data_IF_257929670891
#
_entry.id   IF_257929670891
#
_cell.length_a   1.000
_cell.length_b   1.000
_cell.length_c   1.000
_cell.angle_alpha   90.00
_cell.angle_beta   90.00
_cell.angle_gamma   90.00
#
_symmetry.space_group_name_H-M   'P 1'
#
loop_
_entity.id
_entity.type
_entity.pdbx_description
1 polymer ?
#
# COMPACT_ATOMS: atom_id res chain seq x y z
N UNK A 1 52.43 -0.96 7.74
CA UNK A 1 52.34 -1.30 5.92
C UNK A 1 51.82 -3.27 6.01
N UNK A 2 51.86 -3.84 7.33
CA UNK A 2 50.96 -5.14 7.29
C UNK A 2 49.19 -4.44 7.13
N UNK A 3 48.67 -3.16 7.39
CA UNK A 3 47.23 -3.35 7.40
C UNK A 3 46.77 -2.83 6.03
N UNK A 4 47.57 -2.44 5.13
CA UNK A 4 47.48 -1.99 3.62
C UNK A 4 47.44 -3.47 2.62
N UNK A 5 48.37 -4.08 3.46
CA UNK A 5 48.34 -5.68 2.46
C UNK A 5 47.05 -6.73 3.00
N UNK A 6 46.66 -6.56 4.29
CA UNK A 6 45.29 -7.01 4.52
C UNK A 6 44.29 -6.38 3.52
N UNK A 7 44.06 -5.21 3.26
CA UNK A 7 42.99 -4.90 3.06
C UNK A 7 43.11 -5.30 1.59
N UNK A 8 44.19 -4.66 0.79
CA UNK A 8 44.18 -5.78 -0.85
C UNK A 8 43.85 -6.64 -1.21
N UNK A 9 44.42 -7.42 -0.01
CA UNK A 9 44.30 -9.10 -0.21
C UNK A 9 42.38 -9.27 -0.01
N UNK A 10 41.61 -8.50 0.92
CA UNK A 10 40.50 -8.78 1.14
C UNK A 10 39.79 -7.85 -0.38
N UNK A 11 40.42 -6.98 -0.85
CA UNK A 11 39.92 -6.63 -1.62
C UNK A 11 40.01 -7.23 -2.80
N UNK A 12 40.92 -8.28 -3.05
CA UNK A 12 40.91 -9.14 -4.07
C UNK A 12 40.20 -10.58 -3.83
N UNK A 13 39.94 -10.48 -2.90
CA UNK A 13 38.73 -11.77 -2.44
C UNK A 13 37.76 -11.22 -2.83
N UNK A 14 37.29 -10.33 -2.54
CA UNK A 14 35.54 -9.78 -2.97
C UNK A 14 35.64 -9.70 -4.67
N UNK A 15 36.82 -9.28 -5.13
CA UNK A 15 36.71 -8.89 -6.43
C UNK A 15 36.58 -10.22 -7.39
N UNK A 16 37.37 -11.55 -6.49
CA UNK A 16 37.13 -12.96 -7.09
C UNK A 16 35.91 -13.07 -6.99
N UNK A 17 35.11 -13.29 -5.55
CA UNK A 17 34.20 -13.90 -5.05
C UNK A 17 32.75 -13.23 -6.11
N UNK A 18 32.61 -11.53 -6.18
CA UNK A 18 31.99 -10.56 -7.58
C UNK A 18 32.23 -11.39 -8.91
N UNK A 19 33.17 -11.76 -9.21
CA UNK A 19 33.32 -11.94 -10.91
C UNK A 19 32.85 -14.04 -10.87
N UNK A 20 32.98 -14.16 -9.74
CA UNK A 20 32.34 -15.81 -9.75
C UNK A 20 31.00 -16.17 -9.38
N UNK A 21 30.41 -14.53 -9.31
CA UNK A 21 28.73 -14.28 -8.65
C UNK A 21 28.25 -14.90 -7.44
N UNK A 22 29.18 -15.42 -6.71
CA UNK A 22 29.11 -15.89 -5.16
C UNK A 22 28.89 -14.80 -4.12
N UNK A 23 28.89 -13.50 -4.38
CA UNK A 23 28.27 -12.41 -4.10
C UNK A 23 27.04 -12.20 -3.91
N UNK A 24 26.45 -12.01 -5.31
CA UNK A 24 24.83 -12.23 -5.97
C UNK A 24 23.92 -13.37 -5.41
N UNK A 25 24.49 -14.51 -5.12
CA UNK A 25 24.00 -15.50 -4.51
C UNK A 25 24.07 -15.49 -2.80
N UNK A 26 24.82 -15.13 -2.41
CA UNK A 26 25.32 -14.58 -0.86
C UNK A 26 23.50 -13.78 -1.15
N UNK A 27 23.48 -12.56 -1.55
CA UNK A 27 23.00 -11.38 -1.79
C UNK A 27 21.29 -11.80 -1.72
N UNK A 28 21.15 -12.77 -2.78
CA UNK A 28 19.67 -13.28 -3.18
C UNK A 28 19.35 -14.70 -1.68
N UNK A 29 20.55 -15.06 -0.97
CA UNK A 29 19.98 -15.94 -0.27
C UNK A 29 19.16 -14.83 0.98
N UNK A 30 20.09 -13.58 1.55
CA UNK A 30 19.97 -13.03 2.75
C UNK A 30 18.52 -12.35 2.14
N UNK A 31 18.36 -11.95 1.04
CA UNK A 31 16.97 -11.38 0.79
C UNK A 31 15.93 -12.18 0.78
N UNK A 32 16.18 -13.78 -0.08
CA UNK A 32 15.07 -14.56 0.40
C UNK A 32 14.58 -14.75 2.27
N UNK A 33 15.78 -14.82 2.93
CA UNK A 33 15.46 -15.03 4.04
C UNK A 33 14.86 -13.92 4.70
N UNK A 34 15.35 -12.74 4.83
CA UNK A 34 14.85 -11.46 5.06
C UNK A 34 13.21 -11.10 4.71
N UNK A 35 12.73 -11.70 3.52
CA UNK A 35 11.59 -11.71 3.38
C UNK A 35 10.70 -12.60 3.63
N UNK A 36 11.74 -14.06 3.68
CA UNK A 36 10.77 -14.83 4.81
C UNK A 36 10.46 -14.39 6.51
N UNK A 37 11.35 -13.57 6.93
CA UNK A 37 11.45 -13.46 8.41
C UNK A 37 10.49 -12.19 8.13
N UNK A 38 10.53 -11.50 7.54
CA UNK A 38 9.28 -10.66 6.79
C UNK A 38 7.75 -10.86 6.54
N UNK A 39 7.88 -12.15 6.15
CA UNK A 39 6.40 -12.84 5.85
C UNK A 39 6.16 -13.21 7.12
N UNK A 40 6.45 -13.78 8.36
CA UNK A 40 5.95 -14.52 9.50
C UNK A 40 5.48 -13.17 10.13
N UNK A 41 6.00 -12.29 9.93
CA UNK A 41 5.22 -10.85 10.80
C UNK A 41 4.14 -10.62 10.42
N UNK A 42 3.74 -10.66 8.79
CA UNK A 42 2.42 -10.51 8.05
C UNK A 42 1.65 -12.10 8.18
N UNK A 43 2.12 -12.76 8.91
CA UNK A 43 0.99 -14.10 9.25
C UNK A 43 0.36 -13.86 9.95
N UNK A 44 -0.19 -12.87 10.90
CA UNK A 44 -1.09 -12.18 11.87
C UNK A 44 -2.59 -11.91 10.88
N UNK A 45 -2.77 -13.05 9.89
CA UNK A 45 -3.78 -13.23 9.28
C UNK A 45 -5.16 -12.34 10.22
N UNK A 46 -4.77 -11.50 10.50
CA UNK A 46 -6.15 -10.63 11.59
C UNK A 46 -7.13 -11.06 10.21
N UNK A 47 -7.89 -11.40 10.93
CA UNK A 47 -9.41 -11.96 9.97
C UNK A 47 -9.23 -10.52 9.41
N UNK A 48 -9.87 -10.26 8.36
CA UNK A 48 -9.64 -9.44 6.93
C UNK A 48 -11.01 -8.91 7.97
N UNK A 49 -11.54 -8.15 8.91
CA UNK A 49 -12.91 -7.89 9.15
C UNK A 49 -13.62 -6.84 8.01
N UNK A 50 -14.59 -7.29 7.91
CA UNK A 50 -15.71 -6.10 7.05
C UNK A 50 -15.32 -4.74 7.01
N UNK A 51 -15.08 -4.19 8.33
CA UNK A 51 -14.53 -2.92 8.53
C UNK A 51 -13.08 -2.59 8.08
N UNK A 52 -12.26 -2.82 8.06
CA UNK A 52 -10.73 -3.41 7.49
C UNK A 52 -10.81 -3.48 6.17
N UNK A 53 -11.60 -3.97 5.49
CA UNK A 53 -12.02 -3.59 3.90
C UNK A 53 -12.94 -2.42 3.53
N UNK A 54 -13.48 -1.75 4.55
CA UNK A 54 -14.23 -0.69 4.17
C UNK A 54 -12.82 0.33 4.12
N UNK A 55 -12.52 0.34 5.53
CA UNK A 55 -11.58 1.58 5.47
C UNK A 55 -10.34 1.29 4.09
N UNK A 56 -9.89 0.33 4.13
CA UNK A 56 -9.04 -0.14 2.95
C UNK A 56 -9.53 0.54 1.49
N UNK A 57 -10.49 0.21 1.31
CA UNK A 57 -11.25 0.49 0.33
C UNK A 57 -11.35 2.18 0.14
N UNK A 58 -12.01 2.74 1.49
CA UNK A 58 -11.91 4.19 1.29
C UNK A 58 -10.32 5.19 1.48
N UNK A 59 -9.87 4.51 1.96
CA UNK A 59 -8.12 5.11 1.67
C UNK A 59 -8.26 5.16 0.12
N UNK A 60 -7.96 3.86 -0.65
CA UNK A 60 -7.57 3.56 -1.76
C UNK A 60 -8.33 5.11 -2.96
N UNK A 61 -9.64 4.83 -2.16
CA UNK A 61 -10.54 6.07 -3.32
C UNK A 61 -10.11 7.29 -3.11
N UNK A 62 -9.36 7.52 -1.75
CA UNK A 62 -9.20 9.24 -1.61
C UNK A 62 -7.66 9.14 -2.05
N UNK A 63 -6.66 8.36 -2.59
CA UNK A 63 -5.30 8.31 -2.76
C UNK A 63 -5.58 8.36 -4.15
N UNK A 64 -6.52 8.02 -4.88
CA UNK A 64 -6.76 7.64 -6.34
C UNK A 64 -7.63 9.35 -6.86
N UNK A 65 -8.73 9.89 -6.07
CA UNK A 65 -9.23 11.01 -6.48
C UNK A 65 -8.16 12.08 -6.19
N UNK A 66 -7.22 11.76 -5.01
CA UNK A 66 -6.07 13.09 -5.06
C UNK A 66 -4.54 13.11 -6.18
N UNK A 67 -4.96 11.58 -6.80
CA UNK A 67 -3.70 11.32 -7.89
C UNK A 67 -2.66 10.95 -7.77
N UNK A 68 -2.69 10.53 -5.91
CA UNK A 68 -1.15 9.67 -5.45
C UNK A 68 -1.11 8.37 -5.77
N UNK A 69 -0.33 8.33 -7.36
CA UNK A 69 -0.24 6.99 -8.06
C UNK A 69 0.52 6.36 -7.32
N UNK A 70 1.71 6.72 -6.80
CA UNK A 70 2.76 6.16 -6.22
C UNK A 70 2.69 5.20 -5.22
N UNK A 71 1.71 6.19 -4.09
CA UNK A 71 1.46 5.83 -3.17
C UNK A 71 0.70 4.92 -2.87
N UNK A 72 -0.89 4.84 -4.04
CA UNK A 72 -1.68 3.73 -3.59
C UNK A 72 -1.15 2.55 -4.63
N UNK A 73 -0.46 2.37 -5.46
CA UNK A 73 0.82 1.50 -5.53
C UNK A 73 1.06 0.41 -4.72
N UNK A 74 2.00 1.57 -3.54
CA UNK A 74 2.43 0.77 -2.62
C UNK A 74 1.56 0.12 -1.62
N UNK A 75 0.48 1.21 -1.23
CA UNK A 75 -0.11 0.61 -0.60
C UNK A 75 -1.31 -0.65 -0.97
N UNK A 76 -1.66 -0.67 -2.12
CA UNK A 76 -2.52 -2.20 -2.83
C UNK A 76 -1.26 -3.25 -2.66
N UNK A 77 -0.40 -3.23 -2.63
CA UNK A 77 1.30 -4.14 -2.56
C UNK A 77 1.05 -4.55 -1.38
N UNK A 78 1.32 -3.73 -0.22
CA UNK A 78 1.22 -3.86 1.54
C UNK A 78 0.35 -4.35 2.11
N UNK A 79 -1.28 -3.85 1.31
CA UNK A 79 -2.90 -4.35 2.06
C UNK A 79 -2.32 -5.93 1.35
N UNK A 80 -1.67 -6.15 0.45
CA UNK A 80 -2.00 -7.33 -0.62
C UNK A 80 -3.26 -7.84 -1.23
N UNK A 81 -3.81 -6.33 -1.51
CA UNK A 81 -5.51 -6.72 -2.08
C UNK A 81 -5.49 -5.52 -3.19
N UNK A 82 -4.85 -6.55 -4.64
CA UNK A 82 -4.76 -6.23 -5.85
C UNK A 82 -5.86 -6.67 -6.49
N UNK A 83 -7.18 -7.00 -6.03
CA UNK A 83 -8.56 -6.92 -6.78
C UNK A 83 -9.74 -6.65 -5.88
N UNK A 84 -9.59 -6.50 -4.59
CA UNK A 84 -10.87 -6.03 -3.26
C UNK A 84 -11.12 -4.71 -3.14
N UNK A 85 -11.34 -3.88 -3.62
CA UNK A 85 -11.19 -2.54 -3.18
C UNK A 85 -12.68 -2.50 -3.54
N UNK A 86 -13.67 -2.23 -2.71
CA UNK A 86 -15.21 -1.95 -2.68
C UNK A 86 -16.18 -1.12 -3.67
N UNK A 87 -16.94 -1.34 -4.72
CA UNK A 87 -17.20 -0.24 -5.82
C UNK A 87 -17.79 0.61 -4.38
N UNK A 88 -17.57 1.85 -5.17
CA UNK A 88 -17.96 3.13 -4.22
C UNK A 88 -19.24 2.92 -3.91
N UNK A 89 -20.37 2.47 -4.81
CA UNK A 89 -21.92 2.37 -4.57
C UNK A 89 -21.92 1.45 -3.49
N UNK A 90 -20.83 -0.17 -3.27
CA UNK A 90 -21.28 -0.63 -2.25
C UNK A 90 -20.76 0.00 -0.80
N UNK A 91 -19.83 0.78 -0.60
CA UNK A 91 -19.56 1.40 0.01
C UNK A 91 -20.23 2.61 0.94
N UNK A 92 -20.92 3.10 0.06
CA UNK A 92 -22.13 4.25 -0.13
C UNK A 92 -23.07 3.41 0.73
N UNK A 93 -23.41 2.52 0.28
CA UNK A 93 -24.39 1.71 0.77
C UNK A 93 -24.17 1.09 2.19
N UNK A 94 -23.18 0.35 2.24
CA UNK A 94 -22.48 0.13 3.87
C UNK A 94 -22.40 0.82 5.04
N UNK A 95 -21.91 2.09 4.20
CA UNK A 95 -21.76 3.68 4.94
C UNK A 95 -22.87 4.07 5.59
N UNK A 96 -24.56 4.00 4.77
CA UNK A 96 -25.26 4.51 5.35
C UNK A 96 -25.55 6.10 4.50
N UNK A 97 -24.00 6.55 4.00
CA UNK A 97 -23.84 7.79 2.93
C UNK A 97 -25.15 8.42 1.94
N UNK A 98 -26.14 7.55 1.83
CA UNK A 98 -26.91 7.81 0.52
C UNK A 98 -27.81 8.97 0.95
N UNK A 99 -27.67 9.40 2.27
CA UNK A 99 -28.37 10.46 2.36
C UNK A 99 -27.30 12.01 2.17
N UNK A 100 -26.66 11.33 2.58
CA UNK A 100 -25.52 13.00 2.25
C UNK A 100 -24.74 13.05 0.86
N UNK A 101 -24.90 12.54 -0.54
CA UNK A 101 -24.77 11.96 -1.28
C UNK A 101 -25.97 12.62 -2.44
N UNK A 102 -27.27 12.78 -1.59
CA UNK A 102 -28.19 13.52 -1.85
C UNK A 102 -28.17 14.79 -2.09
N UNK A 103 -27.58 14.99 -1.28
CA UNK A 103 -27.65 16.98 -0.53
C UNK A 103 -26.73 17.75 -1.82
N UNK A 104 -25.70 16.77 -2.44
CA UNK A 104 -24.75 17.36 -3.44
C UNK A 104 -25.77 17.43 -5.19
N UNK A 105 -26.87 16.58 -5.22
CA UNK A 105 -27.61 15.79 -6.61
C UNK A 105 -28.46 16.96 -7.08
N UNK A 106 -28.70 18.19 -6.39
CA UNK A 106 -29.35 19.09 -6.92
C UNK A 106 -28.56 19.95 -8.26
N UNK A 107 -28.13 18.77 -8.76
CA UNK A 107 -27.06 19.67 -10.42
C UNK A 107 -27.11 18.09 -10.72
N UNK A 108 -27.61 18.25 -12.64
CA UNK A 108 -27.46 16.97 -13.67
C UNK A 108 -26.32 16.22 -13.29
N UNK A 109 -26.50 15.08 -14.20
CA UNK A 109 -25.75 14.01 -14.02
C UNK A 109 -24.02 14.48 -15.20
N UNK A 110 -23.28 15.62 -15.02
CA UNK A 110 -22.51 15.57 -15.42
C UNK A 110 -21.27 16.25 -14.54
N UNK A 111 -20.33 15.39 -14.67
CA UNK A 111 -18.50 15.48 -14.37
C UNK A 111 -18.32 14.64 -13.29
N UNK A 112 -17.95 13.66 -13.50
CA UNK A 112 -16.59 12.78 -12.14
C UNK A 112 -15.69 13.70 -11.48
N UNK A 113 -15.65 15.14 -12.03
CA UNK A 113 -14.59 16.22 -11.59
C UNK A 113 -15.10 16.64 -9.77
N UNK A 114 -16.75 16.59 -9.73
CA UNK A 114 -17.17 17.28 -8.82
C UNK A 114 -17.07 16.46 -7.38
N UNK A 115 -17.05 14.94 -7.62
CA UNK A 115 -17.90 13.86 -6.71
C UNK A 115 -16.61 13.91 -5.73
N UNK A 116 -17.04 14.53 -4.26
CA UNK A 116 -15.64 14.24 -3.04
C UNK A 116 -14.85 12.72 -2.45
N UNK A 117 -14.24 12.83 -1.96
CA UNK A 117 -14.21 11.00 -1.41
C UNK A 117 -14.85 10.85 -0.53
N UNK A 118 -15.18 9.67 -0.35
CA UNK A 118 -16.66 9.56 0.74
C UNK A 118 -15.55 9.24 2.14
N UNK A 119 -14.41 9.46 2.37
CA UNK A 119 -13.42 10.25 3.29
C UNK A 119 -14.57 11.21 4.05
N UNK A 120 -14.29 12.53 3.15
CA UNK A 120 -14.85 13.56 3.61
C UNK A 120 -16.27 14.06 4.11
N UNK A 121 -17.38 13.25 3.15
CA UNK A 121 -18.70 13.06 4.10
C UNK A 121 -18.37 12.66 5.34
N UNK A 122 -17.81 11.46 5.54
CA UNK A 122 -17.50 10.50 6.74
C UNK A 122 -17.63 11.76 7.64
N UNK A 123 -15.92 12.32 7.75
CA UNK A 123 -15.60 14.04 8.67
C UNK A 123 -16.72 14.96 8.58
N UNK A 124 -17.24 15.39 7.59
CA UNK A 124 -18.75 15.81 7.63
C UNK A 124 -19.22 15.42 8.44
N UNK A 125 -19.83 14.41 8.36
CA UNK A 125 -20.61 13.32 9.39
C UNK A 125 -20.65 13.96 10.80
N UNK A 126 -19.37 13.41 10.94
CA UNK A 126 -18.78 13.12 12.37
C UNK A 126 -18.62 14.03 13.06
N UNK A 127 -18.41 15.10 12.33
CA UNK A 127 -18.40 17.04 13.01
C UNK A 127 -19.59 17.66 13.50
N UNK A 128 -20.63 16.81 12.47
CA UNK A 128 -22.09 17.59 12.93
C UNK A 128 -23.22 16.47 14.16
N UNK A 129 -22.45 16.01 14.86
CA UNK A 129 -22.64 15.17 15.40
C UNK A 129 -21.90 16.30 16.78
#
# INVERSE_FOLDING_TARGET
MANLEIEEFKEMILRCMTSSGATDRIKANIQAELSNVMKVEHTLSVHKNEDDLIIESLISEYLNFKGYRYTEKVFNNEVGSDSNSLPRNSLTSMLNLRVLLKKDTNQPQENTQKMLPLLYYITESLRNQ
#
